data_IF_914661427739
#
_entry.id   IF_914661427739
#
_cell.length_a   1.000
_cell.length_b   1.000
_cell.length_c   1.000
_cell.angle_alpha   90.00
_cell.angle_beta   90.00
_cell.angle_gamma   90.00
#
_symmetry.space_group_name_H-M   'P 1'
#
loop_
_entity.id
_entity.type
_entity.pdbx_description
1 polymer ?
#
# COMPACT_ATOMS: atom_id res chain seq x y z
N UNK A 1 -18.09 43.63 -58.21
CA UNK A 1 -16.87 43.22 -58.75
C UNK A 1 -16.53 42.14 -57.30
N UNK A 2 -15.92 40.96 -57.33
CA UNK A 2 -15.85 39.41 -56.68
C UNK A 2 -14.43 39.97 -56.35
N UNK A 3 -14.17 39.26 -55.17
CA UNK A 3 -12.80 38.98 -54.36
C UNK A 3 -12.97 37.87 -53.71
N UNK A 4 -12.47 36.47 -54.52
CA UNK A 4 -12.43 35.06 -54.05
C UNK A 4 -11.70 34.91 -52.65
N UNK A 5 -11.18 34.56 -51.80
CA UNK A 5 -10.77 33.93 -51.30
C UNK A 5 -10.88 32.58 -50.60
N UNK A 6 -10.00 31.82 -50.82
CA UNK A 6 -10.87 30.38 -50.40
C UNK A 6 -9.80 30.00 -49.01
N UNK A 7 -10.70 29.67 -47.91
CA UNK A 7 -9.77 28.93 -47.09
C UNK A 7 -11.05 27.70 -46.48
N UNK A 8 -11.09 26.99 -47.09
CA UNK A 8 -11.76 25.46 -46.30
C UNK A 8 -10.26 25.14 -45.40
N UNK A 9 -10.71 24.96 -44.09
CA UNK A 9 -10.23 23.44 -43.66
C UNK A 9 -11.23 23.38 -42.41
N UNK A 10 -11.76 21.98 -42.33
CA UNK A 10 -12.50 21.73 -40.79
C UNK A 10 -11.08 21.09 -40.36
N UNK A 11 -11.76 21.34 -38.93
CA UNK A 11 -10.94 21.20 -38.03
C UNK A 11 -11.50 20.49 -36.79
N UNK A 12 -11.74 19.42 -36.21
CA UNK A 12 -12.37 18.99 -35.57
C UNK A 12 -12.14 19.94 -34.19
N UNK A 13 -12.82 20.00 -33.31
CA UNK A 13 -12.61 20.51 -31.80
C UNK A 13 -12.99 18.92 -30.99
N UNK A 14 -11.70 18.70 -31.12
CA UNK A 14 -11.72 17.72 -30.06
C UNK A 14 -11.84 17.97 -28.52
N UNK A 15 -12.79 17.12 -28.09
CA UNK A 15 -13.43 17.29 -27.21
C UNK A 15 -12.24 16.42 -26.20
N UNK A 16 -11.23 16.68 -25.87
CA UNK A 16 -10.74 15.75 -24.55
C UNK A 16 -11.68 15.46 -23.77
N UNK A 17 -13.14 14.59 -23.95
CA UNK A 17 -13.18 13.82 -22.56
C UNK A 17 -11.55 13.18 -22.28
N UNK A 18 -11.28 13.92 -20.99
CA UNK A 18 -10.66 12.85 -19.36
C UNK A 18 -11.36 11.65 -19.27
N UNK A 19 -11.78 10.69 -20.55
CA UNK A 19 -12.14 9.29 -19.83
C UNK A 19 -10.97 9.25 -18.98
N UNK A 20 -11.46 8.77 -18.11
CA UNK A 20 -10.82 7.60 -16.52
C UNK A 20 -9.56 7.65 -16.52
N UNK A 21 -9.17 8.87 -15.15
CA UNK A 21 -8.18 8.40 -14.21
C UNK A 21 -8.71 6.86 -13.77
N UNK A 22 -8.80 5.84 -14.63
CA UNK A 22 -8.52 4.79 -14.24
C UNK A 22 -6.90 4.62 -13.11
N UNK A 23 -7.76 4.53 -12.09
CA UNK A 23 -6.66 4.63 -11.07
C UNK A 23 -5.68 2.93 -11.13
N UNK A 24 -4.91 3.18 -11.82
CA UNK A 24 -4.12 1.96 -12.47
C UNK A 24 -2.68 2.03 -11.99
N UNK A 25 -2.40 1.57 -10.67
CA UNK A 25 -1.42 1.13 -9.80
C UNK A 25 -1.90 1.74 -8.79
N UNK A 26 -1.93 1.05 -7.38
CA UNK A 26 -1.76 2.09 -6.24
C UNK A 26 -0.45 2.28 -6.21
N UNK A 27 0.03 3.08 -5.26
CA UNK A 27 1.50 3.50 -4.85
C UNK A 27 1.51 2.20 -3.68
N UNK A 28 2.71 2.51 -3.26
CA UNK A 28 3.26 1.74 -2.19
C UNK A 28 2.47 2.26 -0.61
N UNK A 29 2.61 3.94 -0.81
CA UNK A 29 2.06 4.88 0.05
C UNK A 29 0.68 4.61 0.15
N UNK A 30 -0.59 4.72 -1.12
CA UNK A 30 -1.62 4.48 -1.24
C UNK A 30 -1.72 3.15 -0.80
N UNK A 31 -1.43 2.12 -0.92
CA UNK A 31 -1.69 0.55 -0.41
C UNK A 31 -1.59 0.85 1.07
N UNK A 32 -0.03 1.26 1.76
CA UNK A 32 -0.34 1.31 3.37
C UNK A 32 -1.70 2.51 4.25
N UNK A 33 -1.80 3.65 3.51
CA UNK A 33 -3.11 4.20 3.50
C UNK A 33 -4.26 3.35 3.52
N UNK A 34 -4.38 2.43 2.78
CA UNK A 34 -5.48 1.44 2.63
C UNK A 34 -5.41 0.23 3.75
N UNK A 35 -3.99 -0.34 4.04
CA UNK A 35 -3.85 -1.16 4.85
C UNK A 35 -4.66 -0.57 5.97
N UNK A 36 -4.30 0.35 6.66
CA UNK A 36 -4.78 1.63 7.66
C UNK A 36 -5.67 1.62 8.33
N UNK A 37 -6.64 2.01 6.98
CA UNK A 37 -7.97 2.31 6.57
C UNK A 37 -8.76 0.98 7.16
N UNK A 38 -8.99 0.34 6.80
CA UNK A 38 -8.95 -1.30 7.16
C UNK A 38 -9.11 -1.64 8.24
N UNK A 39 -7.59 -1.43 8.79
CA UNK A 39 -7.37 -1.66 10.51
C UNK A 39 -8.26 -0.98 11.30
N UNK A 40 -8.31 0.45 11.09
CA UNK A 40 -9.10 0.98 11.65
C UNK A 40 -10.20 0.72 11.98
N UNK A 41 -11.09 0.25 10.58
CA UNK A 41 -12.67 -0.21 10.76
C UNK A 41 -12.68 -1.91 11.05
N UNK A 42 -11.81 -2.64 11.46
CA UNK A 42 -11.56 -3.54 11.71
C UNK A 42 -12.25 -4.70 10.83
N UNK A 43 -11.49 -4.23 9.22
CA UNK A 43 -11.62 -4.91 7.76
C UNK A 43 -10.80 -5.75 8.33
N UNK A 44 -10.89 -7.07 8.29
CA UNK A 44 -9.92 -8.31 8.15
C UNK A 44 -9.49 -8.48 6.81
N UNK A 45 -10.65 -8.42 5.60
CA UNK A 45 -10.54 -8.87 4.49
C UNK A 45 -9.95 -7.74 3.37
N UNK A 46 -9.82 -6.30 4.05
CA UNK A 46 -9.54 -5.29 3.78
C UNK A 46 -7.78 -5.14 3.60
N UNK A 47 -7.62 -5.83 4.97
CA UNK A 47 -6.08 -5.33 5.54
C UNK A 47 -5.67 -6.69 4.55
N UNK A 48 -6.40 -7.99 4.84
CA UNK A 48 -5.50 -9.06 3.83
C UNK A 48 -5.25 -8.90 2.49
N UNK A 49 -5.74 -8.21 1.40
CA UNK A 49 -6.30 -7.81 0.36
C UNK A 49 -4.77 -7.02 0.26
N UNK A 50 -4.42 -6.16 1.03
CA UNK A 50 -2.77 -5.23 0.84
C UNK A 50 -1.68 -6.07 1.24
N UNK A 51 -1.78 -7.31 2.21
CA UNK A 51 -0.70 -7.72 2.23
C UNK A 51 -0.33 -8.76 1.41
N UNK A 52 1.05 -8.82 1.65
CA UNK A 52 1.75 -9.85 0.67
C UNK A 52 1.44 -11.39 0.78
N UNK A 53 1.71 -12.25 -0.53
CA UNK A 53 1.04 -13.93 -0.43
C UNK A 53 2.09 -14.34 0.60
N UNK A 54 3.26 -14.09 1.26
CA UNK A 54 4.23 -14.59 1.24
C UNK A 54 3.67 -13.83 2.76
N UNK A 55 3.69 -12.71 3.24
CA UNK A 55 3.06 -12.28 4.44
C UNK A 55 2.41 -13.11 5.20
N UNK A 56 1.46 -13.34 4.27
CA UNK A 56 -0.69 -13.73 4.39
C UNK A 56 0.28 -15.33 4.79
N UNK A 57 1.25 -16.30 4.33
CA UNK A 57 1.80 -17.46 4.39
C UNK A 57 2.69 -17.50 5.77
N UNK A 58 3.61 -16.04 6.05
CA UNK A 58 3.94 -16.31 7.61
C UNK A 58 3.15 -16.43 8.17
N UNK A 59 1.88 -15.45 8.64
CA UNK A 59 0.75 -15.16 9.81
C UNK A 59 0.27 -16.33 9.49
N UNK A 60 -0.28 -16.96 8.62
CA UNK A 60 -0.75 -18.42 8.87
C UNK A 60 -0.08 -19.48 9.96
N UNK A 61 1.20 -19.41 9.73
CA UNK A 61 2.35 -20.57 9.98
C UNK A 61 2.09 -19.83 11.30
N UNK A 62 2.70 -18.49 11.48
CA UNK A 62 2.98 -17.97 13.43
C UNK A 62 1.36 -18.08 13.88
N UNK A 63 0.20 -18.25 13.22
CA UNK A 63 -1.23 -18.31 13.87
C UNK A 63 -1.34 -19.65 14.21
N UNK A 64 -0.84 -21.13 13.41
CA UNK A 64 -1.51 -22.53 13.62
C UNK A 64 -0.01 -22.58 14.74
N UNK A 65 0.99 -22.19 14.63
CA UNK A 65 1.85 -22.96 15.64
C UNK A 65 1.29 -22.29 17.69
N UNK A 66 0.32 -20.84 17.23
CA UNK A 66 -0.64 -20.36 18.31
C UNK A 66 -1.91 -21.29 18.12
N UNK A 67 -2.15 -22.25 17.71
CA UNK A 67 -4.02 -22.88 17.28
C UNK A 67 -4.64 -21.99 17.05
N UNK A 68 -4.63 -20.64 16.38
CA UNK A 68 -5.77 -19.70 15.96
C UNK A 68 -5.76 -19.59 14.44
N UNK A 69 -6.12 -19.15 14.21
CA UNK A 69 -6.54 -18.57 12.55
C UNK A 69 -5.64 -16.86 12.33
N UNK A 70 -5.85 -16.80 10.71
CA UNK A 70 -4.68 -15.58 10.73
C UNK A 70 -5.85 -14.26 10.63
N UNK A 71 -7.16 -14.46 10.75
CA UNK A 71 -8.07 -13.51 10.64
C UNK A 71 -8.12 -12.89 12.51
N UNK A 72 -8.12 -14.19 13.42
CA UNK A 72 -7.94 -13.85 14.83
C UNK A 72 -6.74 -13.46 15.23
N UNK A 73 -5.03 -13.61 14.38
CA UNK A 73 -4.05 -12.88 14.59
C UNK A 73 -4.39 -11.26 14.26
N UNK A 74 -4.98 -11.44 13.05
CA UNK A 74 -5.40 -9.66 12.54
C UNK A 74 -6.13 -9.35 13.58
N UNK A 75 -6.89 -9.60 14.05
CA UNK A 75 -8.25 -8.85 15.11
C UNK A 75 -7.71 -8.75 16.34
N UNK A 76 -6.30 -9.56 16.81
CA UNK A 76 -5.80 -9.02 17.78
C UNK A 76 -4.56 -7.83 17.57
N UNK A 77 -4.13 -7.86 16.64
CA UNK A 77 -3.42 -6.60 16.00
C UNK A 77 -4.04 -5.58 16.32
N UNK A 78 -5.30 -5.31 16.57
CA UNK A 78 -6.48 -4.10 16.64
C UNK A 78 -6.12 -3.53 17.98
N UNK A 79 -5.51 -4.22 18.48
CA UNK A 79 -5.05 -4.08 20.04
C UNK A 79 -3.78 -3.32 20.68
N UNK A 80 -3.23 -3.13 19.46
CA UNK A 80 -1.74 -2.36 19.08
C UNK A 80 -1.80 -1.01 19.43
N UNK A 81 -1.13 0.08 20.22
CA UNK A 81 -0.91 1.17 19.96
C UNK A 81 -1.03 1.73 18.93
N UNK A 82 -0.31 1.11 17.72
CA UNK A 82 -0.45 1.54 16.45
C UNK A 82 -2.01 1.71 15.43
N UNK A 83 -2.70 0.86 16.42
CA UNK A 83 -4.11 0.21 15.67
C UNK A 83 -5.06 1.55 16.17
N UNK A 84 -4.85 1.97 17.38
CA UNK A 84 -5.78 2.80 18.23
C UNK A 84 -5.19 4.14 17.73
N UNK A 85 -4.75 4.47 17.19
CA UNK A 85 -4.19 6.29 16.97
C UNK A 85 -5.37 6.46 15.62
N UNK A 86 -6.07 7.71 15.94
CA UNK A 86 -6.88 8.23 14.82
C UNK A 86 -6.04 8.69 13.83
N UNK A 87 -4.84 8.88 13.80
CA UNK A 87 -4.66 9.73 12.46
C UNK A 87 -3.88 8.26 11.67
N UNK A 88 -3.89 8.41 10.29
CA UNK A 88 -3.02 7.64 8.82
C UNK A 88 -1.45 7.98 9.62
N UNK A 89 -0.40 7.37 10.17
CA UNK A 89 1.29 7.70 10.16
C UNK A 89 1.74 8.47 8.94
N UNK A 90 2.36 9.46 9.48
CA UNK A 90 3.03 10.21 8.11
C UNK A 90 4.29 9.27 7.39
N UNK A 91 4.03 9.79 6.35
CA UNK A 91 5.13 8.71 4.98
C UNK A 91 5.84 9.96 4.54
N UNK A 92 7.02 8.98 4.41
CA UNK A 92 7.99 9.67 3.59
C UNK A 92 8.42 8.92 2.41
N UNK A 93 9.83 9.74 1.96
CA UNK A 93 11.10 8.51 0.94
C UNK A 93 9.99 7.12 0.53
N UNK A 94 9.33 7.68 -0.46
CA UNK A 94 8.74 6.16 -1.30
C UNK A 94 9.75 5.82 -2.08
N UNK A 95 10.22 4.81 -2.20
CA UNK A 95 11.37 4.18 -3.27
C UNK A 95 10.61 2.91 -4.18
N UNK A 96 10.40 2.78 -5.09
CA UNK A 96 10.14 1.82 -5.94
C UNK A 96 11.37 1.54 -6.74
N UNK A 97 11.87 0.17 -6.96
CA UNK A 97 12.90 -0.72 -7.60
C UNK A 97 12.34 -2.07 -8.20
N UNK A 98 11.66 -1.56 -9.50
CA UNK A 98 10.88 -2.85 -10.26
C UNK A 98 9.87 -3.14 -9.59
N UNK A 99 10.07 -4.56 -8.97
CA UNK A 99 8.73 -4.97 -8.47
C UNK A 99 8.82 -4.56 -6.75
N UNK A 100 9.72 -4.57 -6.53
CA UNK A 100 10.04 -3.96 -4.75
C UNK A 100 9.65 -2.55 -4.56
N UNK A 101 9.78 -1.84 -3.27
CA UNK A 101 9.31 -0.80 -2.94
C UNK A 101 9.91 -0.92 -1.29
N UNK A 102 9.99 0.25 -1.12
CA UNK A 102 10.36 0.43 0.45
C UNK A 102 9.47 2.32 0.79
N UNK A 103 8.88 2.49 1.59
CA UNK A 103 8.09 3.33 2.37
C UNK A 103 8.66 3.63 3.83
N UNK A 104 9.29 5.10 4.18
CA UNK A 104 9.44 5.18 5.62
C UNK A 104 7.86 5.68 5.93
N UNK A 105 7.75 5.41 7.72
CA UNK A 105 6.31 5.66 8.02
C UNK A 105 6.60 6.04 9.41
N UNK A 106 6.38 7.09 10.18
CA UNK A 106 6.49 7.67 10.97
C UNK A 106 5.98 6.72 12.51
N UNK A 107 6.83 6.16 13.37
CA UNK A 107 6.62 5.95 14.90
C UNK A 107 5.59 7.15 15.69
N UNK A 108 4.42 7.30 15.48
CA UNK A 108 3.75 8.39 16.57
C UNK A 108 4.21 8.82 18.01
N UNK A 109 4.59 7.29 18.63
CA UNK A 109 5.02 7.44 20.03
C UNK A 109 6.61 7.91 19.90
N UNK A 110 7.79 7.26 19.08
CA UNK A 110 8.85 7.34 19.58
C UNK A 110 9.41 8.24 18.60
N UNK A 111 8.58 8.95 17.33
CA UNK A 111 9.06 10.25 16.61
C UNK A 111 10.55 9.40 15.78
N UNK A 112 10.15 8.03 15.60
CA UNK A 112 11.81 7.44 14.70
C UNK A 112 10.80 6.85 13.11
N UNK A 113 11.75 7.21 12.07
CA UNK A 113 10.87 6.26 11.21
C UNK A 113 11.17 4.80 10.43
N UNK A 114 10.36 4.27 10.59
CA UNK A 114 10.41 3.09 10.07
C UNK A 114 10.72 2.62 8.81
N UNK A 115 10.88 1.54 8.14
CA UNK A 115 10.75 1.32 6.75
C UNK A 115 10.25 0.31 6.53
N UNK A 116 8.95 -0.07 6.02
CA UNK A 116 8.07 -0.64 5.13
C UNK A 116 8.56 -1.52 4.11
N UNK A 117 8.13 -2.66 4.07
CA UNK A 117 8.54 -3.03 2.66
C UNK A 117 7.59 -3.54 2.04
N UNK A 118 7.67 -3.45 0.46
CA UNK A 118 6.54 -3.83 -0.42
C UNK A 118 6.61 -4.57 -1.73
N UNK A 119 6.28 -5.35 -1.83
CA UNK A 119 6.45 -6.01 -3.12
C UNK A 119 4.92 -5.76 -4.21
N UNK A 120 5.18 -5.65 -5.57
CA UNK A 120 4.38 -5.73 -6.48
C UNK A 120 3.30 -7.09 -6.93
N UNK A 121 2.42 -7.79 -6.90
CA UNK A 121 2.00 -8.98 -6.88
C UNK A 121 0.49 -8.83 -7.76
N UNK A 122 0.57 -9.11 -9.23
CA UNK A 122 -0.78 -9.27 -10.16
C UNK A 122 -0.76 -7.92 -10.20
N UNK A 123 0.13 -6.99 -10.93
CA UNK A 123 -0.08 -5.44 -11.12
C UNK A 123 -0.51 -4.68 -9.62
N UNK A 124 -0.84 -4.84 -8.53
CA UNK A 124 -0.69 -4.64 -7.26
C UNK A 124 0.21 -4.60 -6.75
N UNK A 125 0.51 -3.11 -5.79
CA UNK A 125 1.60 -2.97 -4.51
C UNK A 125 0.77 -3.69 -3.18
N UNK A 126 1.51 -4.76 -2.33
CA UNK A 126 1.31 -5.20 -1.62
C UNK A 126 2.21 -5.00 0.21
N UNK A 127 1.88 -4.91 0.96
CA UNK A 127 2.88 -4.84 2.44
C UNK A 127 3.99 -6.12 2.37
N UNK A 128 4.91 -6.46 2.33
CA UNK A 128 5.63 -7.43 2.68
C UNK A 128 6.40 -7.15 4.48
N UNK A 129 5.38 -7.40 4.76
CA UNK A 129 5.69 -7.50 6.72
C UNK A 129 6.73 -8.50 6.73
N UNK A 130 6.70 -9.92 5.93
CA UNK A 130 8.12 -10.89 6.12
C UNK A 130 8.93 -10.21 6.35
N UNK A 131 9.28 -9.57 5.18
CA UNK A 131 10.91 -8.76 4.55
C UNK A 131 10.84 -7.76 5.74
N UNK A 132 9.82 -7.16 6.32
CA UNK A 132 9.94 -6.22 7.23
C UNK A 132 10.13 -6.58 8.63
N UNK A 133 9.86 -7.74 9.13
CA UNK A 133 10.00 -8.64 10.52
C UNK A 133 11.56 -8.82 10.02
N UNK A 134 11.91 -9.37 8.50
CA UNK A 134 13.31 -10.09 8.75
C UNK A 134 14.25 -9.11 8.62
N UNK A 135 14.37 -8.02 7.85
CA UNK A 135 15.41 -6.83 7.91
C UNK A 135 15.32 -5.90 9.50
N UNK A 136 14.49 -6.38 10.17
CA UNK A 136 14.51 -5.79 11.74
C UNK A 136 15.11 -7.11 12.27
N UNK A 137 15.27 -8.16 11.88
CA UNK A 137 15.55 -9.09 12.77
C UNK A 137 17.07 -9.03 12.59
N UNK A 138 17.75 -9.11 11.32
CA UNK A 138 18.87 -8.69 10.62
C UNK A 138 19.51 -7.19 11.28
N UNK A 139 18.77 -5.96 11.66
CA UNK A 139 19.35 -4.95 12.50
C UNK A 139 19.56 -5.36 13.98
N UNK A 140 18.95 -6.30 14.50
CA UNK A 140 19.00 -6.25 15.81
C UNK A 140 19.76 -7.43 16.51
N UNK A 141 20.79 -8.19 15.33
CA UNK A 141 21.60 -9.19 15.57
C UNK A 141 21.21 -10.49 15.42
N UNK A 142 20.20 -10.71 15.81
CA UNK A 142 19.44 -12.08 15.92
C UNK A 142 19.03 -13.10 14.41
N UNK A 143 19.89 -14.08 14.76
CA UNK A 143 19.41 -14.69 13.48
C UNK A 143 18.35 -15.31 13.03
#
# INVERSE_FOLDING_TARGET
MMKNSKVFFAATLVLFAFAACKFGSSSPAATFKTFYEAQKKKDVEGMKKTLSKSSLAMMEKAAKDQKKTVDQALTEGFESPGAKTDKVPETRNEKIDGDNATLEVQNEETKKWDKVYFVKEDKDWKIALDKTIEEMFKQLGTP
#
